data_IF_072414533021
#
_entry.id   IF_072414533021
#
_cell.length_a   1.000
_cell.length_b   1.000
_cell.length_c   1.000
_cell.angle_alpha   90.00
_cell.angle_beta   90.00
_cell.angle_gamma   90.00
#
_symmetry.space_group_name_H-M   'P 1'
#
loop_
_entity.id
_entity.type
_entity.pdbx_description
1 polymer ?
#
# COMPACT_ATOMS: atom_id res chain seq x y z
N UNK A 1 20.48 -89.84 -3.62
CA UNK A 1 18.42 -89.71 -3.98
C UNK A 1 18.29 -89.92 -2.12
N UNK A 2 18.59 -88.76 -1.63
CA UNK A 2 18.33 -88.71 0.00
C UNK A 2 16.78 -88.86 0.16
N UNK A 3 16.19 -89.92 0.64
CA UNK A 3 14.95 -89.76 1.29
C UNK A 3 14.67 -89.34 2.37
N UNK A 4 13.19 -87.93 2.10
CA UNK A 4 13.47 -87.98 3.54
C UNK A 4 12.46 -89.01 4.78
N UNK A 5 12.49 -88.68 5.67
CA UNK A 5 11.87 -89.81 6.63
C UNK A 5 10.26 -89.16 6.86
N UNK A 6 9.34 -90.45 6.78
CA UNK A 6 7.93 -89.95 7.01
C UNK A 6 7.58 -88.81 8.27
N UNK A 7 6.49 -88.57 8.03
CA UNK A 7 6.91 -87.18 9.00
C UNK A 7 5.96 -88.46 10.30
N UNK A 8 6.41 -87.94 11.78
CA UNK A 8 5.85 -88.45 12.74
C UNK A 8 4.05 -88.37 12.87
N UNK A 9 3.52 -89.42 13.36
CA UNK A 9 1.47 -89.56 13.39
C UNK A 9 1.47 -88.18 14.36
N UNK A 10 2.02 -87.50 15.49
CA UNK A 10 1.99 -86.49 16.29
C UNK A 10 2.13 -84.95 15.26
N UNK A 11 2.87 -85.07 14.56
CA UNK A 11 3.01 -83.60 13.61
C UNK A 11 2.09 -83.98 12.57
N UNK A 12 1.49 -84.90 12.22
CA UNK A 12 0.30 -84.76 11.11
C UNK A 12 -1.21 -84.24 12.40
N UNK A 13 -1.39 -85.11 13.37
CA UNK A 13 -2.39 -84.47 14.25
C UNK A 13 -2.68 -83.55 14.39
N UNK A 14 -1.53 -82.55 15.22
CA UNK A 14 -1.01 -81.06 15.17
C UNK A 14 -1.19 -80.59 14.29
N UNK A 15 -0.74 -80.70 13.13
CA UNK A 15 -0.98 -79.93 11.55
C UNK A 15 -2.81 -80.06 11.70
N UNK A 16 -3.21 -80.89 11.74
CA UNK A 16 -5.05 -81.49 11.43
C UNK A 16 -5.39 -80.21 12.23
N UNK A 17 -5.28 -80.14 13.78
CA UNK A 17 -6.00 -79.26 14.57
C UNK A 17 -5.55 -77.75 14.55
N UNK A 18 -4.46 -77.53 14.01
CA UNK A 18 -4.14 -75.71 13.66
C UNK A 18 -4.69 -75.54 12.13
N UNK A 19 -5.24 -76.63 11.20
CA UNK A 19 -5.56 -75.80 9.85
C UNK A 19 -7.35 -75.83 10.75
N UNK A 20 -8.16 -76.71 11.03
CA UNK A 20 -9.25 -76.76 11.94
C UNK A 20 -9.52 -75.33 13.05
N UNK A 21 -8.45 -74.96 14.16
CA UNK A 21 -8.51 -73.72 14.46
C UNK A 21 -8.33 -72.50 13.36
N UNK A 22 -7.46 -72.67 12.10
CA UNK A 22 -7.51 -71.75 11.21
C UNK A 22 -9.02 -71.24 10.39
N UNK A 23 -9.49 -72.58 9.95
CA UNK A 23 -10.50 -72.42 9.48
C UNK A 23 -11.94 -71.77 10.04
N UNK A 24 -12.01 -72.79 11.48
CA UNK A 24 -12.78 -71.40 12.66
C UNK A 24 -12.17 -70.03 12.69
N UNK A 25 -11.24 -69.70 12.63
CA UNK A 25 -11.31 -68.51 12.60
C UNK A 25 -11.59 -67.63 11.48
N UNK A 26 -10.92 -68.30 10.23
CA UNK A 26 -11.63 -67.58 9.01
C UNK A 26 -13.54 -67.68 8.89
N UNK A 27 -13.68 -68.82 9.04
CA UNK A 27 -15.30 -68.02 9.32
C UNK A 27 -16.06 -67.63 10.35
N UNK A 28 -15.15 -67.54 11.39
CA UNK A 28 -15.54 -66.33 12.22
C UNK A 28 -15.06 -64.84 11.71
N UNK A 29 -14.14 -64.48 11.71
CA UNK A 29 -13.90 -63.15 10.63
C UNK A 29 -15.22 -63.05 9.55
N UNK A 30 -15.42 -64.09 8.74
CA UNK A 30 -16.29 -63.73 7.42
C UNK A 30 -17.58 -63.42 8.14
N UNK A 31 -18.02 -64.32 9.38
CA UNK A 31 -19.38 -64.02 9.83
C UNK A 31 -19.47 -62.31 10.31
N UNK A 32 -18.33 -62.28 11.18
CA UNK A 32 -18.37 -60.41 11.75
C UNK A 32 -18.02 -59.27 10.13
N UNK A 33 -17.82 -59.59 9.53
CA UNK A 33 -17.30 -58.87 8.39
C UNK A 33 -18.97 -58.92 7.75
N UNK A 34 -19.59 -60.07 7.74
CA UNK A 34 -21.12 -60.23 6.95
C UNK A 34 -22.17 -58.85 7.76
N UNK A 35 -21.89 -59.60 9.28
CA UNK A 35 -22.85 -58.91 10.28
C UNK A 35 -22.51 -57.20 10.39
N UNK A 36 -21.34 -56.82 10.15
CA UNK A 36 -21.04 -55.33 9.97
C UNK A 36 -21.35 -55.16 8.71
N UNK A 37 -21.33 -55.83 7.60
CA UNK A 37 -22.19 -55.15 6.33
C UNK A 37 -23.40 -55.13 6.46
N UNK A 38 -24.50 -55.83 7.13
CA UNK A 38 -25.67 -56.27 7.64
C UNK A 38 -26.44 -54.95 8.56
N UNK A 39 -25.13 -54.54 9.52
CA UNK A 39 -25.33 -53.26 10.21
C UNK A 39 -25.57 -51.86 9.47
N UNK A 40 -24.64 -52.22 8.92
CA UNK A 40 -24.36 -50.84 8.13
C UNK A 40 -25.48 -50.43 6.98
N UNK A 41 -25.63 -51.78 6.14
CA UNK A 41 -27.49 -51.27 5.66
C UNK A 41 -28.06 -51.01 5.80
N UNK A 42 -28.45 -51.99 7.38
CA UNK A 42 -29.46 -51.24 8.43
C UNK A 42 -28.79 -49.69 8.78
N UNK A 43 -28.08 -49.29 8.81
CA UNK A 43 -27.88 -47.96 9.05
C UNK A 43 -28.67 -47.00 8.24
N UNK A 44 -27.85 -47.55 7.14
CA UNK A 44 -27.98 -46.58 5.30
C UNK A 44 -29.53 -46.48 5.14
N UNK A 45 -30.52 -47.77 5.57
CA UNK A 45 -31.94 -47.78 5.68
C UNK A 45 -32.43 -46.84 6.29
N UNK A 46 -32.05 -46.74 7.63
CA UNK A 46 -32.75 -46.18 8.77
C UNK A 46 -32.46 -44.55 8.47
N UNK A 47 -30.99 -44.03 8.03
CA UNK A 47 -30.96 -42.63 7.55
C UNK A 47 -31.58 -42.24 6.13
N UNK A 48 -31.61 -43.38 5.35
CA UNK A 48 -32.49 -42.81 3.95
C UNK A 48 -34.24 -42.63 4.58
N UNK A 49 -34.71 -43.44 5.38
CA UNK A 49 -35.89 -43.26 6.03
C UNK A 49 -36.32 -41.96 6.55
N UNK A 50 -35.45 -41.64 7.61
CA UNK A 50 -35.07 -40.24 7.97
C UNK A 50 -35.30 -39.45 7.19
N UNK A 51 -34.55 -39.10 5.87
CA UNK A 51 -34.49 -38.21 5.27
C UNK A 51 -35.80 -37.99 4.38
N UNK A 52 -36.36 -39.39 4.30
CA UNK A 52 -37.61 -39.39 3.02
C UNK A 52 -38.81 -39.12 4.34
N UNK A 53 -38.63 -39.11 5.52
CA UNK A 53 -39.80 -38.47 6.34
C UNK A 53 -39.07 -37.00 6.55
N UNK A 54 -37.98 -36.54 6.74
CA UNK A 54 -37.94 -35.38 6.74
C UNK A 54 -38.63 -34.58 5.55
N UNK A 55 -38.35 -34.87 4.63
CA UNK A 55 -38.92 -34.56 2.96
C UNK A 55 -39.97 -34.12 2.64
N UNK A 56 -41.18 -35.16 3.20
CA UNK A 56 -42.66 -35.20 3.07
C UNK A 56 -42.77 -34.84 4.61
N UNK A 57 -41.93 -34.20 5.13
CA UNK A 57 -42.91 -33.21 6.59
C UNK A 57 -43.45 -31.99 6.07
N UNK A 58 -44.62 -31.39 5.64
CA UNK A 58 -45.27 -29.95 5.40
C UNK A 58 -44.00 -29.24 5.84
N UNK A 59 -43.38 -28.58 4.90
CA UNK A 59 -42.82 -27.51 4.87
C UNK A 59 -43.85 -26.38 5.33
N UNK A 60 -43.15 -26.01 6.92
CA UNK A 60 -43.96 -24.54 7.22
C UNK A 60 -43.88 -23.03 6.22
N UNK A 61 -44.83 -22.26 5.80
CA UNK A 61 -44.99 -22.04 5.00
C UNK A 61 -44.08 -20.19 5.56
N UNK A 62 -43.73 -20.39 6.78
CA UNK A 62 -43.20 -19.01 7.07
C UNK A 62 -41.67 -18.77 7.56
N UNK A 63 -40.87 -19.98 7.07
CA UNK A 63 -39.07 -20.00 7.16
C UNK A 63 -38.42 -20.64 6.21
N UNK A 64 -37.41 -19.61 5.74
CA UNK A 64 -36.60 -20.02 4.90
C UNK A 64 -36.23 -20.97 5.14
N UNK A 65 -35.94 -21.94 3.95
CA UNK A 65 -35.49 -22.90 3.88
C UNK A 65 -33.84 -22.81 4.86
N UNK A 66 -33.41 -23.83 5.45
CA UNK A 66 -32.04 -23.78 6.43
C UNK A 66 -31.01 -23.93 5.16
N UNK A 67 -31.24 -24.73 3.95
CA UNK A 67 -30.19 -24.88 3.25
C UNK A 67 -30.11 -23.42 2.11
N UNK A 68 -31.00 -22.53 1.87
CA UNK A 68 -30.94 -20.88 1.52
C UNK A 68 -30.30 -19.80 2.75
N UNK A 69 -30.74 -20.34 3.97
CA UNK A 69 -29.71 -19.28 5.34
C UNK A 69 -28.54 -19.90 5.27
N UNK A 70 -28.13 -21.43 5.26
CA UNK A 70 -26.67 -21.97 5.32
C UNK A 70 -25.79 -21.34 4.21
N UNK A 71 -26.45 -21.32 2.49
CA UNK A 71 -25.39 -20.21 1.91
C UNK A 71 -25.38 -19.07 2.07
N UNK A 72 -26.68 -18.24 1.83
CA UNK A 72 -26.29 -16.96 2.45
C UNK A 72 -25.60 -16.40 3.81
N UNK A 73 -25.41 -17.19 4.73
CA UNK A 73 -24.35 -17.11 5.89
C UNK A 73 -22.95 -17.30 5.44
N UNK A 74 -22.93 -18.28 3.90
CA UNK A 74 -21.45 -18.97 3.57
C UNK A 74 -20.85 -17.65 2.65
N UNK A 75 -22.09 -17.16 2.35
CA UNK A 75 -21.38 -15.77 0.76
C UNK A 75 -21.03 -15.03 2.18
N UNK A 76 -21.62 -14.22 2.88
CA UNK A 76 -21.83 -13.17 3.77
C UNK A 76 -20.50 -13.61 4.42
N UNK A 77 -19.96 -14.70 5.13
CA UNK A 77 -18.59 -15.18 5.63
C UNK A 77 -17.37 -14.50 4.67
N UNK A 78 -17.70 -15.38 3.12
CA UNK A 78 -16.70 -15.32 2.43
C UNK A 78 -16.10 -14.20 2.19
N UNK A 79 -17.46 -13.40 1.65
CA UNK A 79 -17.77 -11.56 1.48
C UNK A 79 -16.40 -11.17 2.99
N UNK A 80 -16.89 -11.06 4.16
CA UNK A 80 -16.29 -10.71 5.34
C UNK A 80 -15.07 -11.05 5.11
N UNK A 81 -14.52 -12.33 4.97
CA UNK A 81 -13.12 -13.00 4.87
C UNK A 81 -12.27 -11.84 3.83
N UNK A 82 -12.76 -12.02 2.83
CA UNK A 82 -12.41 -10.68 1.34
C UNK A 82 -12.10 -9.24 1.91
N UNK A 83 -13.23 -8.79 2.58
CA UNK A 83 -12.91 -7.65 3.07
C UNK A 83 -12.32 -7.11 4.10
N UNK A 84 -12.15 -8.39 5.16
CA UNK A 84 -11.10 -8.54 6.41
C UNK A 84 -9.79 -8.66 5.40
N UNK A 85 -9.52 -9.23 5.08
CA UNK A 85 -7.83 -9.14 4.01
C UNK A 85 -7.55 -7.97 3.62
N UNK A 86 -8.63 -7.51 2.98
CA UNK A 86 -8.56 -6.05 2.16
C UNK A 86 -8.15 -4.90 3.23
N UNK A 87 -8.71 -5.12 4.14
CA UNK A 87 -8.57 -4.32 5.00
C UNK A 87 -7.36 -4.36 5.85
N UNK A 88 -7.01 -5.55 6.00
CA UNK A 88 -5.66 -6.02 6.53
C UNK A 88 -4.36 -5.26 5.69
N UNK A 89 -4.56 -5.60 4.57
CA UNK A 89 -3.75 -5.11 3.68
C UNK A 89 -3.11 -3.50 3.22
N UNK A 90 -4.46 -3.07 3.80
CA UNK A 90 -4.63 -1.41 3.49
C UNK A 90 -4.07 -1.26 4.90
N UNK A 91 -4.16 -1.76 5.84
CA UNK A 91 -3.54 -1.06 7.37
C UNK A 91 -2.33 -1.51 7.20
N UNK A 92 -1.73 -2.39 6.63
CA UNK A 92 -0.13 -2.58 6.51
C UNK A 92 0.75 -1.78 5.51
N UNK A 93 -0.23 -1.17 4.80
CA UNK A 93 0.27 -0.01 3.82
C UNK A 93 0.89 1.37 4.38
N UNK A 94 -0.60 1.38 5.35
CA UNK A 94 -0.31 2.75 5.71
C UNK A 94 0.31 2.83 6.95
N UNK A 95 0.89 1.44 7.76
CA UNK A 95 1.82 1.41 9.09
C UNK A 95 3.00 1.62 7.80
N UNK A 96 3.90 0.95 6.73
CA UNK A 96 4.59 1.23 6.28
C UNK A 96 4.77 2.53 5.80
N UNK A 97 3.83 3.29 5.33
CA UNK A 97 4.00 4.50 4.76
C UNK A 97 4.37 5.62 6.46
N UNK A 98 3.48 5.56 7.22
CA UNK A 98 3.69 5.72 8.52
C UNK A 98 5.29 5.80 9.40
N UNK A 99 5.58 4.76 9.11
CA UNK A 99 6.80 3.70 9.70
C UNK A 99 7.92 4.62 8.73
N UNK A 100 7.90 5.24 7.71
CA UNK A 100 8.65 5.91 6.75
C UNK A 100 8.87 7.17 6.75
N UNK A 101 7.60 8.02 6.83
CA UNK A 101 7.37 9.15 7.66
C UNK A 101 8.31 9.53 8.53
N UNK A 102 7.80 8.82 9.54
CA UNK A 102 8.54 8.90 11.43
C UNK A 102 10.07 8.83 10.41
N UNK A 103 10.78 7.83 10.50
CA UNK A 103 12.40 8.02 10.06
C UNK A 103 12.86 8.93 8.97
N UNK A 104 11.85 9.84 7.81
CA UNK A 104 11.96 11.18 7.29
C UNK A 104 11.93 11.94 8.18
N UNK A 105 11.13 12.19 9.16
CA UNK A 105 11.19 13.25 10.44
C UNK A 105 12.41 13.29 11.09
N UNK A 106 12.90 11.94 11.47
CA UNK A 106 13.92 11.91 12.36
C UNK A 106 15.14 12.49 11.64
N UNK A 107 15.32 11.84 10.34
CA UNK A 107 16.47 11.82 9.57
C UNK A 107 16.51 13.45 9.42
N UNK A 108 15.24 13.86 8.50
CA UNK A 108 15.54 15.66 8.80
C UNK A 108 15.87 16.19 10.10
N UNK A 109 15.42 16.21 11.43
CA UNK A 109 15.63 16.96 12.21
C UNK A 109 16.70 16.46 12.87
N UNK A 110 17.77 15.62 12.65
CA UNK A 110 19.31 15.44 12.96
C UNK A 110 20.62 15.81 11.60
N UNK A 111 20.14 15.65 10.42
CA UNK A 111 21.09 16.03 9.13
C UNK A 111 20.83 17.41 9.44
N UNK A 112 20.18 18.30 9.78
CA UNK A 112 19.85 19.82 9.88
C UNK A 112 19.45 19.77 11.02
N UNK A 113 20.20 20.38 11.85
CA UNK A 113 20.08 21.29 13.21
C UNK A 113 19.25 22.26 12.96
N UNK A 114 19.51 23.48 12.20
CA UNK A 114 19.07 24.06 11.28
C UNK A 114 17.60 24.28 10.87
N UNK A 115 16.97 23.00 9.81
CA UNK A 115 15.76 22.40 9.46
C UNK A 115 14.66 21.94 10.42
N UNK A 116 15.52 21.38 12.54
CA UNK A 116 14.16 21.57 13.22
C UNK A 116 14.10 23.46 12.79
N UNK A 117 13.10 24.16 12.50
CA UNK A 117 12.18 24.94 13.11
C UNK A 117 12.39 24.95 14.34
N UNK A 118 12.96 25.58 14.89
CA UNK A 118 14.29 25.91 15.90
C UNK A 118 12.86 25.52 16.82
N UNK A 119 13.15 24.47 17.91
CA UNK A 119 12.10 23.85 19.19
C UNK A 119 11.37 24.97 19.77
N UNK A 120 11.34 26.22 19.67
CA UNK A 120 10.43 27.22 20.16
C UNK A 120 10.38 28.19 18.61
N UNK A 121 9.18 28.52 18.29
CA UNK A 121 8.26 29.49 17.38
C UNK A 121 9.40 30.74 17.98
N UNK A 122 10.31 30.80 17.28
CA UNK A 122 10.69 32.67 17.43
C UNK A 122 9.28 33.00 17.12
N UNK A 123 9.06 34.61 18.14
CA UNK A 123 8.18 34.85 17.80
C UNK A 123 8.48 35.76 16.20
N UNK A 124 9.46 35.84 15.83
CA UNK A 124 9.35 36.24 14.61
C UNK A 124 9.73 35.06 13.13
N UNK A 125 9.31 35.16 12.44
CA UNK A 125 8.90 33.99 11.31
C UNK A 125 9.67 35.00 10.02
N UNK A 126 10.91 34.51 10.06
CA UNK A 126 12.10 35.27 9.22
C UNK A 126 11.98 33.56 7.99
N UNK A 127 12.72 34.58 6.39
CA UNK A 127 12.71 34.06 5.01
C UNK A 127 13.54 32.65 5.46
N UNK A 128 14.39 32.83 6.55
CA UNK A 128 15.03 31.16 6.66
C UNK A 128 14.10 30.19 6.58
N UNK A 129 13.25 30.57 7.50
CA UNK A 129 12.12 29.88 8.21
C UNK A 129 11.67 28.53 7.02
N UNK A 130 11.09 30.00 5.55
CA UNK A 130 10.48 29.11 4.56
C UNK A 130 10.94 28.68 3.62
N UNK A 131 12.61 29.12 3.95
CA UNK A 131 13.17 28.30 2.71
C UNK A 131 13.30 26.71 2.83
N UNK A 132 11.82 25.96 1.77
CA UNK A 132 11.93 25.13 1.87
C UNK A 132 12.88 23.54 1.21
N UNK A 133 13.92 24.93 0.06
CA UNK A 133 15.28 24.21 -0.29
C UNK A 133 15.65 23.36 0.35
N UNK A 134 16.30 23.20 1.21
CA UNK A 134 16.55 22.54 2.91
C UNK A 134 15.98 20.86 3.39
N UNK A 135 14.28 21.63 2.95
CA UNK A 135 13.70 20.06 3.08
C UNK A 135 13.45 19.01 1.86
N UNK A 136 14.07 18.04 2.22
CA UNK A 136 14.34 16.60 1.81
C UNK A 136 12.89 15.89 1.83
N UNK A 137 12.36 15.39 0.48
CA UNK A 137 11.06 14.37 0.39
C UNK A 137 11.74 13.39 0.58
N UNK A 138 10.72 12.40 0.75
CA UNK A 138 10.70 10.80 1.14
C UNK A 138 10.60 10.33 -0.73
N UNK A 139 11.49 9.51 -1.07
CA UNK A 139 11.09 9.23 -2.63
C UNK A 139 9.90 8.12 -2.50
N UNK A 140 9.25 7.19 -1.56
CA UNK A 140 8.64 6.71 -1.97
C UNK A 140 6.76 7.92 -2.64
N UNK A 141 6.05 7.08 -3.11
CA UNK A 141 5.32 7.80 -3.92
C UNK A 141 4.23 8.66 -3.44
N UNK A 142 3.53 7.63 -2.02
CA UNK A 142 2.78 7.95 -1.53
C UNK A 142 2.94 8.96 -0.30
N UNK A 143 4.34 8.58 0.14
CA UNK A 143 4.78 9.70 0.93
C UNK A 143 5.25 10.87 0.67
N UNK A 144 5.73 11.23 -0.85
CA UNK A 144 6.10 12.38 -0.65
C UNK A 144 5.25 13.29 -1.65
N UNK A 145 3.73 12.29 -1.95
CA UNK A 145 2.47 13.13 -2.26
C UNK A 145 1.79 14.01 -0.66
N UNK A 146 2.20 13.11 0.89
CA UNK A 146 1.87 14.05 1.89
C UNK A 146 2.87 15.11 2.10
N UNK A 147 4.47 14.56 1.79
CA UNK A 147 4.81 16.05 1.77
C UNK A 147 4.83 17.20 0.78
N UNK A 148 4.27 17.14 -0.59
CA UNK A 148 3.77 17.86 -0.76
C UNK A 148 2.89 18.16 -0.42
N UNK A 149 1.24 17.86 -0.11
CA UNK A 149 0.52 18.49 0.40
C UNK A 149 0.97 19.35 1.79
N UNK A 150 1.91 19.12 2.45
CA UNK A 150 2.62 19.69 3.82
C UNK A 150 2.81 20.76 3.51
N UNK A 151 3.90 20.43 2.50
CA UNK A 151 4.32 21.61 1.72
C UNK A 151 3.45 22.66 1.03
N UNK A 152 2.47 22.44 0.63
CA UNK A 152 1.77 23.43 -0.01
C UNK A 152 0.64 23.75 0.74
N UNK A 153 0.37 23.70 2.16
CA UNK A 153 -0.66 24.10 3.66
C UNK A 153 1.02 24.84 4.44
N UNK A 154 2.09 24.92 3.87
CA UNK A 154 2.69 25.74 4.64
C UNK A 154 2.79 27.13 3.98
N UNK A 155 2.77 26.84 2.49
CA UNK A 155 3.25 27.87 1.65
C UNK A 155 1.89 28.86 1.55
N UNK A 156 0.82 28.15 1.65
CA UNK A 156 -0.86 28.79 1.24
C UNK A 156 -0.69 29.35 2.59
N UNK A 157 -0.67 28.85 3.88
CA UNK A 157 -1.13 29.44 5.21
C UNK A 157 -0.22 30.59 5.62
N UNK A 158 0.88 30.46 4.91
CA UNK A 158 2.52 31.71 5.02
C UNK A 158 2.61 32.29 4.11
N UNK A 159 1.64 32.65 3.05
CA UNK A 159 1.82 33.71 1.66
C UNK A 159 1.66 35.06 2.49
N UNK A 160 0.18 35.18 2.83
CA UNK A 160 -0.19 36.89 3.23
C UNK A 160 0.67 37.09 4.32
N UNK A 161 1.38 36.50 5.29
CA UNK A 161 2.43 36.78 6.22
C UNK A 161 3.91 36.92 5.59
N UNK A 162 3.99 36.72 4.09
CA UNK A 162 5.51 36.25 3.60
C UNK A 162 5.09 37.71 2.78
N UNK A 163 4.49 38.01 2.15
CA UNK A 163 3.68 39.31 1.52
C UNK A 163 3.65 40.76 2.14
N UNK A 164 3.62 40.29 3.40
CA UNK A 164 3.71 41.48 4.36
C UNK A 164 5.13 41.97 5.06
N UNK A 165 5.69 41.21 5.02
CA UNK A 165 6.75 41.19 5.51
C UNK A 165 8.10 41.25 4.13
N UNK A 166 7.88 40.99 3.17
CA UNK A 166 8.67 41.25 2.24
C UNK A 166 8.60 42.24 1.23
N UNK A 167 6.81 42.17 1.27
CA UNK A 167 6.32 42.75 -0.23
C UNK A 167 6.67 42.26 -1.73
N UNK A 168 5.98 42.85 -2.53
CA UNK A 168 6.36 42.73 -4.14
C UNK A 168 7.14 44.24 -4.23
N UNK A 169 8.10 43.59 -5.44
CA UNK A 169 8.86 45.34 -5.85
C UNK A 169 7.88 46.05 -6.54
N UNK A 170 8.02 47.23 -6.23
CA UNK A 170 6.79 48.24 -6.56
C UNK A 170 7.63 48.60 -8.16
N UNK A 171 6.45 48.76 -9.33
CA UNK A 171 6.40 49.12 -10.30
C UNK A 171 7.32 50.64 -10.82
N UNK A 172 7.42 51.27 -9.84
CA UNK A 172 7.97 52.93 -10.08
C UNK A 172 9.13 52.93 -10.09
N UNK A 173 10.13 52.18 -9.99
CA UNK A 173 11.41 52.11 -10.55
C UNK A 173 12.04 51.03 -11.65
N UNK A 174 10.99 50.62 -12.33
CA UNK A 174 11.50 49.40 -13.27
C UNK A 174 11.49 50.31 -14.63
N UNK A 175 12.61 50.20 -15.73
CA UNK A 175 12.91 50.15 -17.08
C UNK A 175 11.79 49.26 -17.61
N UNK A 176 11.30 48.35 -17.39
CA UNK A 176 10.85 47.15 -18.50
C UNK A 176 9.10 47.47 -17.12
N UNK A 177 7.91 47.90 -17.93
CA UNK A 177 6.46 47.57 -17.31
C UNK A 177 5.62 46.07 -16.91
N UNK A 178 6.56 45.09 -17.52
CA UNK A 178 6.07 43.72 -17.38
C UNK A 178 6.99 42.56 -16.61
N UNK A 179 7.92 43.25 -15.88
CA UNK A 179 9.16 42.43 -15.27
C UNK A 179 9.80 43.20 -14.13
N UNK A 180 9.24 43.23 -12.90
CA UNK A 180 10.26 43.99 -11.55
C UNK A 180 10.85 42.83 -10.89
N UNK A 181 12.10 43.02 -11.00
CA UNK A 181 12.69 42.78 -9.97
C UNK A 181 13.77 42.84 -9.04
N UNK A 182 14.03 42.51 -7.43
CA UNK A 182 15.22 43.44 -6.89
C UNK A 182 15.54 42.29 -5.96
N UNK A 183 16.87 42.19 -5.24
CA UNK A 183 17.34 41.94 -4.06
C UNK A 183 16.84 42.81 -2.74
N UNK A 184 16.41 42.61 -2.21
CA UNK A 184 15.83 42.34 -0.54
C UNK A 184 17.18 41.75 0.52
N UNK A 185 18.03 42.34 1.20
CA UNK A 185 18.50 41.55 2.31
C UNK A 185 18.14 41.67 3.69
N UNK A 186 17.52 40.68 3.88
CA UNK A 186 17.03 40.27 5.36
C UNK A 186 18.41 40.07 6.44
N UNK A 187 18.83 40.69 6.93
CA UNK A 187 19.53 41.30 8.17
C UNK A 187 18.92 40.91 9.50
N UNK A 188 17.93 40.43 9.60
CA UNK A 188 16.93 40.06 11.04
C UNK A 188 17.27 38.79 11.49
N UNK A 189 18.28 38.40 10.83
CA UNK A 189 19.11 36.94 11.71
C UNK A 189 20.46 37.25 11.42
N UNK A 190 21.33 37.48 13.08
CA UNK A 190 22.17 37.98 13.24
C UNK A 190 23.65 36.81 12.46
N UNK A 191 23.01 35.53 12.81
CA UNK A 191 24.10 34.57 12.17
C UNK A 191 23.83 34.05 10.70
N UNK A 192 22.98 34.18 10.06
CA UNK A 192 22.91 34.28 8.89
C UNK A 192 22.11 35.20 7.97
N UNK A 193 22.84 35.57 7.10
CA UNK A 193 22.30 36.97 5.98
C UNK A 193 21.31 36.19 5.02
N UNK A 194 19.70 36.91 4.97
CA UNK A 194 18.91 35.83 3.91
C UNK A 194 19.07 37.19 2.61
N UNK A 195 19.23 36.41 1.42
CA UNK A 195 19.55 36.96 0.26
C UNK A 195 18.14 36.67 -0.16
N UNK A 196 16.95 37.85 -0.40
CA UNK A 196 15.96 37.17 -0.82
C UNK A 196 15.51 37.92 -2.14
N UNK A 197 15.64 37.00 -3.16
CA UNK A 197 14.98 38.11 -4.46
C UNK A 197 13.54 37.41 -4.76
N UNK A 198 13.04 39.32 -4.62
CA UNK A 198 11.50 39.17 -5.07
C UNK A 198 11.87 39.60 -6.62
N UNK A 199 10.51 38.86 -7.14
CA UNK A 199 9.80 39.18 -8.82
C UNK A 199 8.84 39.04 -8.66
N UNK A 200 8.14 40.18 -9.48
CA UNK A 200 6.50 40.29 -9.76
C UNK A 200 6.39 40.70 -11.34
N UNK A 201 5.88 39.87 -12.18
CA UNK A 201 5.30 40.25 -13.51
C UNK A 201 3.82 40.02 -13.77
N UNK A 202 3.84 40.80 -14.51
CA UNK A 202 1.96 41.34 -14.80
C UNK A 202 1.80 40.33 -16.24
N UNK A 203 1.21 39.81 -15.96
CA UNK A 203 -0.04 38.83 -17.23
C UNK A 203 -1.16 39.29 -17.39
N UNK A 204 -1.24 39.61 -18.94
CA UNK A 204 -2.56 40.48 -19.28
C UNK A 204 -3.08 39.13 -19.97
N UNK A 205 -4.55 38.60 -19.52
CA UNK A 205 -5.10 37.71 -20.50
C UNK A 205 -6.46 36.88 -19.51
N UNK A 206 -7.25 36.26 -20.10
CA UNK A 206 -8.09 35.15 -19.66
C UNK A 206 -7.36 34.50 -18.98
N UNK A 207 -7.81 34.11 -17.42
CA UNK A 207 -7.18 33.50 -16.61
C UNK A 207 -6.31 32.08 -16.76
N UNK A 208 -7.28 31.10 -17.98
CA UNK A 208 -6.86 30.17 -18.38
C UNK A 208 -5.58 29.91 -18.95
N UNK A 209 -5.17 30.57 -20.06
CA UNK A 209 -4.46 31.38 -21.04
C UNK A 209 -3.10 31.89 -20.12
N UNK A 210 -3.21 32.52 -19.04
CA UNK A 210 -2.51 33.35 -17.90
C UNK A 210 -1.53 31.88 -17.38
N UNK A 211 -2.72 30.84 -16.89
CA UNK A 211 -2.27 29.44 -16.60
C UNK A 211 -1.08 28.66 -16.90
N UNK A 212 -1.58 28.75 -18.23
CA UNK A 212 -0.67 27.82 -19.25
C UNK A 212 0.85 28.70 -19.84
N UNK A 213 0.42 29.73 -19.46
CA UNK A 213 1.56 30.35 -19.84
C UNK A 213 2.63 30.47 -18.90
N UNK A 214 2.44 30.85 -17.43
CA UNK A 214 3.06 30.70 -16.28
C UNK A 214 3.74 29.47 -16.42
N UNK A 215 3.20 28.18 -16.81
CA UNK A 215 2.96 26.61 -16.66
C UNK A 215 4.46 26.48 -17.35
N UNK A 216 4.62 27.02 -18.85
CA UNK A 216 4.85 26.88 -19.60
C UNK A 216 6.80 27.57 -19.38
N UNK A 217 6.52 28.91 -18.88
CA UNK A 217 7.29 30.53 -18.74
C UNK A 217 8.42 30.24 -17.43
N UNK A 218 7.47 30.04 -16.34
CA UNK A 218 7.91 30.01 -14.70
C UNK A 218 8.64 28.49 -14.35
N UNK A 219 7.57 27.63 -14.74
CA UNK A 219 7.54 26.02 -14.08
C UNK A 219 8.54 25.34 -14.95
N UNK A 220 8.50 25.08 -16.44
CA UNK A 220 8.64 24.29 -17.20
C UNK A 220 10.05 25.26 -17.85
N UNK A 221 10.68 26.23 -17.95
CA UNK A 221 11.61 26.84 -18.19
C UNK A 221 12.62 26.73 -17.00
N UNK A 222 12.39 27.33 -15.31
CA UNK A 222 12.95 26.86 -14.43
C UNK A 222 13.52 25.54 -13.88
N UNK A 223 12.84 24.76 -14.17
CA UNK A 223 12.74 23.09 -14.09
C UNK A 223 13.31 22.38 -15.14
N UNK A 224 13.95 23.22 -16.23
CA UNK A 224 14.73 22.74 -17.44
C UNK A 224 13.93 21.42 -18.50
N UNK A 225 12.59 21.05 -17.38
CA UNK A 225 11.97 20.13 -17.97
C UNK A 225 11.19 20.17 -19.53
N UNK A 226 11.19 21.38 -19.96
CA UNK A 226 10.70 21.70 -21.35
C UNK A 226 11.92 22.16 -22.26
N UNK A 227 13.21 21.38 -21.88
CA UNK A 227 14.18 21.94 -22.34
C UNK A 227 15.06 20.16 -23.08
N UNK A 228 15.08 20.43 -24.77
CA UNK A 228 15.29 19.12 -25.36
C UNK A 228 17.07 18.83 -24.64
N UNK A 229 17.82 17.82 -24.98
CA UNK A 229 18.98 17.52 -24.52
C UNK A 229 20.31 18.40 -25.31
N UNK A 230 19.88 18.82 -26.55
CA UNK A 230 20.80 19.70 -27.68
C UNK A 230 20.45 21.11 -27.29
N UNK A 231 19.20 21.67 -26.52
CA UNK A 231 19.16 22.78 -26.31
C UNK A 231 19.57 23.05 -24.52
N UNK A 232 20.43 22.19 -23.92
CA UNK A 232 21.01 22.07 -22.53
C UNK A 232 22.32 21.46 -22.32
N UNK A 233 22.45 21.18 -24.07
CA UNK A 233 23.66 21.27 -24.27
C UNK A 233 24.86 22.61 -24.95
N UNK A 234 23.83 23.40 -25.74
CA UNK A 234 24.20 24.39 -25.48
C UNK A 234 24.06 25.66 -24.89
N UNK A 235 23.56 25.35 -23.87
CA UNK A 235 23.69 26.05 -22.63
C UNK A 235 24.78 25.84 -21.59
N UNK A 236 25.48 24.49 -21.95
CA UNK A 236 26.75 24.21 -21.30
C UNK A 236 25.81 23.64 -19.64
N UNK A 237 24.51 23.23 -20.14
CA UNK A 237 23.94 22.89 -18.82
C UNK A 237 23.75 21.46 -18.99
N UNK A 238 24.47 20.66 -18.02
CA UNK A 238 23.79 19.28 -17.20
C UNK A 238 23.16 18.81 -16.37
N UNK A 239 21.27 18.58 -17.02
CA UNK A 239 20.26 18.35 -15.82
C UNK A 239 20.10 17.07 -15.44
N UNK A 240 20.60 16.12 -14.18
CA UNK A 240 19.96 14.86 -13.85
C UNK A 240 18.44 15.00 -13.15
N UNK A 241 17.62 14.28 -13.91
CA UNK A 241 16.46 14.25 -12.80
C UNK A 241 16.57 12.95 -11.81
N UNK A 242 17.03 12.97 -10.94
CA UNK A 242 17.63 12.19 -9.51
C UNK A 242 16.01 11.47 -9.23
N UNK A 243 14.87 11.95 -10.32
CA UNK A 243 13.45 11.38 -9.82
C UNK A 243 13.08 10.25 -11.67
N UNK A 244 13.52 9.09 -11.00
CA UNK A 244 13.06 7.55 -12.46
C UNK A 244 11.47 8.58 -12.79
N UNK A 245 11.02 8.75 -11.71
CA UNK A 245 9.51 9.42 -12.56
C UNK A 245 9.16 10.32 -13.38
N UNK A 246 10.17 11.16 -13.54
CA UNK A 246 10.59 12.17 -14.64
C UNK A 246 10.79 11.92 -15.76
N UNK A 247 11.99 10.91 -15.75
CA UNK A 247 12.94 10.43 -16.93
C UNK A 247 11.71 9.48 -17.55
N UNK A 248 10.81 8.08 -16.98
CA UNK A 248 9.87 7.94 -17.99
C UNK A 248 8.90 8.68 -18.79
N UNK A 249 8.54 10.21 -18.44
CA UNK A 249 7.36 11.03 -18.66
C UNK A 249 7.79 11.83 -20.65
N UNK A 250 9.33 11.93 -20.26
CA UNK A 250 10.19 13.23 -20.89
C UNK A 250 11.44 12.08 -21.89
N UNK A 251 11.61 10.98 -21.41
CA UNK A 251 12.85 10.05 -21.92
C UNK A 251 12.31 9.14 -23.29
N UNK A 252 11.03 8.89 -23.78
CA UNK A 252 10.56 8.47 -24.66
C UNK A 252 10.28 9.12 -25.91
N UNK A 253 11.27 10.17 -26.35
CA UNK A 253 11.08 10.90 -27.23
C UNK A 253 12.68 11.33 -28.02
#
# INVERSE_FOLDING_TARGET
MAQTPPPSKDKKIKAATRRQYKSQKQQYYREQQRDQVVAMRKLIHDLQAERQRLSTRPKSKSVLAWKDVAVALKEYADESLIERHSLQATREKHIQLLLQLNKWIAQASMDHPQLSTSAYPSSAWSASHFSLARVSLVAHKASRKHGYDWFTQILYHNTDALMQTYQLPTVATAVAPHRVADLFLDSSNLDCLNVIARYAMVFNGPFEHVVDLVKQREIQYKSYTGYSKQELHLKRMTVDYVDPEINDKYGSL
#
